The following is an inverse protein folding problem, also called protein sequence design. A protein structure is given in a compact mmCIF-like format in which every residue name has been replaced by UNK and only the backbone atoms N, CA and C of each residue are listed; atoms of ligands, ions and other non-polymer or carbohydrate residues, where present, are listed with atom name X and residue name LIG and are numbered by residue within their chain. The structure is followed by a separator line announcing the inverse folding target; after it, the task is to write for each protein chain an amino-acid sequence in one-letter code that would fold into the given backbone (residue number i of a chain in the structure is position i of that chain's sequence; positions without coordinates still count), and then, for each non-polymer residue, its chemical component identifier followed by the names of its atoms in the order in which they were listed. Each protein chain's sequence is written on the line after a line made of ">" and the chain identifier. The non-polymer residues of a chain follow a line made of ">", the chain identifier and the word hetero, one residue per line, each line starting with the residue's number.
data_IF_466811791942
#
_entry.id   IF_466811791942
#
_cell.length_a   1.000
_cell.length_b   1.000
_cell.length_c   1.000
_cell.angle_alpha   90.00
_cell.angle_beta   90.00
_cell.angle_gamma   90.00
#
_symmetry.space_group_name_H-M   'P 1'
#
loop_
_entity.id
_entity.type
_entity.pdbx_description
1 polymer ?
#
# COMPACT_ATOMS: atom_id res chain seq x y z
N UNK A 1 41.35 -41.83 25.96
CA UNK A 1 39.86 -41.94 24.12
C UNK A 1 38.17 -41.21 25.48
N UNK A 2 38.75 -39.93 24.77
CA UNK A 2 37.43 -39.33 25.28
C UNK A 2 36.61 -38.83 23.80
N UNK A 3 35.23 -39.44 24.15
CA UNK A 3 33.90 -39.03 23.06
C UNK A 3 33.40 -37.86 23.60
N UNK A 4 33.52 -36.54 23.03
CA UNK A 4 32.95 -35.19 23.17
C UNK A 4 31.32 -35.93 22.81
N UNK A 5 30.38 -35.62 23.65
CA UNK A 5 29.00 -35.52 23.35
C UNK A 5 28.84 -34.37 22.93
N UNK A 6 28.48 -34.05 21.43
CA UNK A 6 28.04 -32.78 21.25
C UNK A 6 26.86 -32.49 21.27
N UNK A 7 26.16 -31.77 21.95
CA UNK A 7 24.41 -31.80 22.24
C UNK A 7 23.97 -30.74 21.04
N UNK A 8 23.03 -31.73 20.31
CA UNK A 8 22.25 -30.52 19.75
C UNK A 8 21.30 -29.17 19.80
N UNK A 9 21.77 -28.27 19.90
CA UNK A 9 21.28 -27.21 20.29
C UNK A 9 19.67 -27.37 19.24
N UNK A 10 18.95 -27.67 19.08
CA UNK A 10 18.04 -27.77 17.99
C UNK A 10 17.31 -25.71 18.52
N UNK A 11 17.77 -24.80 17.72
CA UNK A 11 17.48 -23.41 16.99
C UNK A 11 16.36 -23.66 16.87
N UNK A 12 14.75 -23.15 17.37
CA UNK A 12 14.00 -22.75 16.80
C UNK A 12 14.07 -21.79 15.98
N UNK A 13 13.62 -21.91 14.73
CA UNK A 13 14.32 -21.20 13.75
C UNK A 13 12.28 -19.67 13.90
N UNK A 14 12.64 -18.95 14.92
CA UNK A 14 11.19 -18.20 14.16
C UNK A 14 10.97 -17.70 12.88
N UNK A 15 9.95 -17.98 12.35
CA UNK A 15 9.72 -17.77 10.63
C UNK A 15 9.85 -16.28 10.70
N UNK A 16 10.87 -15.53 10.34
CA UNK A 16 11.03 -14.03 10.12
C UNK A 16 10.50 -14.35 8.61
N UNK A 17 9.26 -13.53 8.56
CA UNK A 17 8.97 -13.32 7.35
C UNK A 17 10.00 -12.43 6.54
N UNK A 18 10.80 -13.02 5.45
CA UNK A 18 12.05 -12.21 4.79
C UNK A 18 11.22 -11.39 3.51
N UNK A 19 10.95 -10.06 4.03
CA UNK A 19 10.86 -9.23 3.03
C UNK A 19 11.77 -9.51 1.77
N UNK A 20 12.16 -9.87 0.84
CA UNK A 20 12.99 -9.33 -0.05
C UNK A 20 12.97 -8.26 -0.48
N UNK A 21 13.42 -7.30 -0.18
CA UNK A 21 14.55 -5.85 -0.12
C UNK A 21 14.62 -5.94 -1.70
N UNK A 22 14.53 -5.51 -2.52
CA UNK A 22 15.00 -5.40 -3.70
C UNK A 22 16.26 -4.46 -2.89
N UNK A 23 17.62 -4.37 -3.43
CA UNK A 23 18.50 -4.02 -3.35
C UNK A 23 19.04 -2.88 -3.80
N UNK A 24 17.57 -1.83 -3.68
CA UNK A 24 18.09 -0.52 -4.23
C UNK A 24 17.25 0.56 -3.03
N UNK A 25 17.73 1.05 -2.48
CA UNK A 25 17.35 2.26 -1.67
C UNK A 25 16.27 3.28 -1.70
N UNK A 26 15.87 2.68 -3.13
CA UNK A 26 14.57 3.70 -3.97
C UNK A 26 14.01 3.06 -4.25
N UNK A 27 12.81 2.84 -3.82
CA UNK A 27 11.04 2.50 -4.04
C UNK A 27 11.23 2.94 -5.40
N UNK A 28 10.86 1.45 -6.71
CA UNK A 28 10.96 1.71 -8.08
C UNK A 28 9.22 2.02 -8.50
N UNK A 29 9.18 3.47 -9.12
CA UNK A 29 7.86 3.63 -9.46
C UNK A 29 7.44 3.06 -10.80
N UNK A 30 6.68 2.11 -11.29
CA UNK A 30 6.32 1.52 -12.60
C UNK A 30 5.37 2.06 -13.25
N UNK A 31 4.77 1.70 -14.14
CA UNK A 31 3.47 2.36 -14.72
C UNK A 31 2.91 1.23 -15.13
N UNK A 32 1.62 0.87 -14.55
CA UNK A 32 0.74 -0.06 -15.01
C UNK A 32 -0.74 0.31 -15.08
N UNK A 33 -1.30 -0.36 -16.32
CA UNK A 33 -3.00 -0.40 -16.07
C UNK A 33 -3.93 -1.10 -14.81
N UNK A 34 -4.46 0.34 -14.09
CA UNK A 34 -5.89 -0.89 -13.60
C UNK A 34 -6.64 -1.95 -14.36
N UNK A 35 -6.61 -2.63 -13.68
CA UNK A 35 -7.98 -3.83 -14.71
C UNK A 35 -9.32 -3.53 -13.76
N UNK A 36 -9.17 -3.38 -12.67
CA UNK A 36 -10.39 -3.73 -11.71
C UNK A 36 -10.17 -3.04 -10.18
N UNK A 37 -10.81 -2.58 -9.60
CA UNK A 37 -11.13 -1.78 -8.23
C UNK A 37 -11.70 -2.80 -7.48
N UNK A 38 -11.03 -3.81 -7.01
CA UNK A 38 -12.08 -4.57 -6.18
C UNK A 38 -12.25 -4.08 -4.92
N UNK A 39 -12.00 -3.42 -3.80
CA UNK A 39 -12.12 -2.31 -2.68
C UNK A 39 -11.31 -1.18 -2.84
N UNK A 40 -11.62 -0.62 -1.50
CA UNK A 40 -11.15 1.03 -1.40
C UNK A 40 -9.36 0.69 -1.25
N UNK A 41 -9.02 -0.50 -0.84
CA UNK A 41 -7.37 -0.66 -0.94
C UNK A 41 -6.64 -1.64 -1.76
N UNK A 42 -7.41 -2.54 -2.56
CA UNK A 42 -6.84 -3.44 -3.23
C UNK A 42 -7.74 -3.06 -4.97
N UNK A 43 -6.70 -3.20 -5.26
CA UNK A 43 -6.32 -3.54 -7.08
C UNK A 43 -6.45 -4.92 -7.83
N UNK A 44 -6.86 -4.85 -9.11
CA UNK A 44 -5.93 -5.75 -9.88
C UNK A 44 -4.93 -4.51 -11.75
N UNK A 45 -3.83 -4.93 -11.16
CA UNK A 45 -2.81 -3.75 -12.42
C UNK A 45 -2.30 -5.29 -13.27
N UNK A 46 -2.30 -5.10 -14.47
CA UNK A 46 -1.78 -5.40 -15.59
C UNK A 46 -0.81 -4.69 -16.28
N UNK A 47 0.36 -5.24 -16.10
CA UNK A 47 2.17 -4.64 -16.99
C UNK A 47 1.85 -6.04 -18.02
N UNK A 48 1.90 -5.42 -19.45
CA UNK A 48 2.16 -6.01 -20.21
C UNK A 48 1.32 -7.60 -20.40
N UNK A 49 1.98 -8.88 -19.75
CA UNK A 49 1.48 -10.28 -19.51
C UNK A 49 1.53 -10.53 -17.92
N UNK A 50 2.31 -9.46 -17.28
CA UNK A 50 2.50 -9.50 -15.47
C UNK A 50 0.67 -8.75 -15.55
N UNK A 51 -0.12 -9.62 -14.56
CA UNK A 51 -1.09 -9.33 -13.66
C UNK A 51 -0.87 -8.93 -12.19
N UNK A 52 -1.09 -8.07 -11.58
CA UNK A 52 -0.79 -7.88 -9.72
C UNK A 52 -2.17 -7.91 -9.49
N UNK A 53 -2.26 -8.41 -7.84
CA UNK A 53 -3.05 -7.79 -6.96
C UNK A 53 -2.48 -6.88 -5.99
N UNK A 54 -2.99 -5.68 -6.22
CA UNK A 54 -1.79 -4.56 -5.49
C UNK A 54 -2.92 -4.24 -4.05
N UNK A 55 -2.22 -4.28 -3.27
CA UNK A 55 -3.17 -3.75 -1.95
C UNK A 55 -2.11 -2.35 -1.49
N UNK A 56 -3.06 -1.28 -1.43
CA UNK A 56 -2.31 0.15 -1.27
C UNK A 56 -2.10 0.31 -0.03
N UNK A 57 -1.09 0.11 0.66
CA UNK A 57 -0.45 0.29 1.17
C UNK A 57 -0.78 1.54 2.89
N UNK A 58 -0.89 0.70 3.72
CA UNK A 58 -0.82 1.74 5.11
C UNK A 58 -2.16 2.29 5.50
N UNK A 59 -3.13 1.49 5.39
CA UNK A 59 -4.86 1.43 4.84
C UNK A 59 -5.19 0.44 6.13
N UNK A 60 -6.11 0.86 6.78
CA UNK A 60 -7.31 0.35 7.92
C UNK A 60 -8.90 0.67 7.72
N UNK A 61 -9.83 -0.01 8.28
CA UNK A 61 -10.80 0.77 8.65
C UNK A 61 -11.33 1.23 6.99
N UNK A 62 -11.81 1.08 6.07
CA UNK A 62 -11.77 1.57 5.35
C UNK A 62 -13.92 1.65 4.96
N UNK A 63 -14.24 3.47 4.87
CA UNK A 63 -15.66 3.76 4.46
C UNK A 63 -16.06 2.78 2.96
N UNK A 64 -17.65 2.76 3.59
CA UNK A 64 -17.70 2.29 2.46
C UNK A 64 -17.95 3.00 1.10
N UNK A 65 -17.50 4.17 1.28
CA UNK A 65 -17.24 5.30 -0.04
C UNK A 65 -15.82 5.53 -0.36
N UNK A 66 -15.40 4.52 0.15
CA UNK A 66 -13.47 4.73 -0.47
C UNK A 66 -13.39 3.92 -1.92
N UNK A 67 -14.06 2.41 -1.72
CA UNK A 67 -14.25 1.97 -3.29
C UNK A 67 -14.58 3.27 -4.31
N UNK A 68 -15.70 3.41 -4.41
CA UNK A 68 -16.48 4.87 -5.10
C UNK A 68 -15.45 6.12 -5.37
N UNK A 69 -14.32 6.61 -4.31
CA UNK A 69 -13.47 7.09 -4.60
C UNK A 69 -12.10 6.77 -5.01
N UNK A 70 -11.46 5.76 -5.10
CA UNK A 70 -10.59 5.11 -5.86
C UNK A 70 -10.95 4.54 -7.05
N UNK A 71 -12.28 4.05 -7.65
CA UNK A 71 -13.16 3.83 -9.10
C UNK A 71 -13.05 5.64 -9.79
N UNK A 72 -13.37 6.55 -9.10
CA UNK A 72 -13.15 7.76 -9.80
C UNK A 72 -12.06 8.65 -9.70
N UNK A 73 -10.44 8.04 -9.52
CA UNK A 73 -9.27 9.06 -9.53
C UNK A 73 -8.89 7.90 -10.60
N UNK A 74 -9.11 6.21 -10.90
CA UNK A 74 -8.19 5.54 -11.49
C UNK A 74 -8.94 5.39 -12.74
N UNK A 75 -7.32 6.02 -14.03
CA UNK A 75 -7.80 6.14 -15.56
C UNK A 75 -8.66 4.80 -16.36
N UNK A 76 -9.29 4.79 -17.21
CA UNK A 76 -9.76 3.69 -17.87
C UNK A 76 -8.71 3.09 -18.88
N UNK A 77 -8.46 1.85 -18.86
CA UNK A 77 -7.81 1.31 -20.19
C UNK A 77 -7.90 1.81 -21.34
N UNK A 78 -6.68 2.11 -22.00
CA UNK A 78 -5.28 1.66 -22.08
C UNK A 78 -4.35 2.33 -20.78
N UNK A 79 -5.09 3.18 -20.67
CA UNK A 79 -3.93 4.71 -19.72
C UNK A 79 -3.30 3.67 -18.29
N UNK A 80 -2.02 4.13 -18.22
CA UNK A 80 -1.48 3.66 -17.39
C UNK A 80 -1.25 4.39 -16.01
N UNK A 81 -1.12 4.18 -14.65
CA UNK A 81 -1.02 4.58 -13.69
C UNK A 81 0.37 4.73 -12.90
N UNK A 82 1.55 5.24 -12.58
CA UNK A 82 2.15 4.92 -11.71
C UNK A 82 1.90 4.70 -10.43
N UNK A 83 3.01 3.26 -9.98
CA UNK A 83 3.12 2.35 -8.84
C UNK A 83 4.29 2.33 -8.46
N UNK A 84 3.81 2.71 -7.03
CA UNK A 84 5.35 2.19 -6.08
C UNK A 84 5.22 1.10 -5.11
N UNK A 85 5.84 0.05 -5.91
CA UNK A 85 6.06 -1.38 -4.66
C UNK A 85 6.44 -1.39 -3.77
N UNK A 86 6.36 -1.46 -2.58
CA UNK A 86 6.90 -2.04 -1.25
C UNK A 86 7.23 -3.11 -1.31
N UNK A 87 6.50 -4.26 -1.36
CA UNK A 87 7.28 -5.43 -1.67
C UNK A 87 5.89 -6.38 -1.91
N UNK A 88 6.08 -7.83 -1.79
CA UNK A 88 4.95 -8.54 -2.33
C UNK A 88 4.96 -9.74 -0.52
N UNK A 89 3.64 -9.96 -0.59
CA UNK A 89 3.65 -11.10 0.63
C UNK A 89 3.50 -12.51 0.28
N UNK A 90 3.49 -13.61 1.11
CA UNK A 90 3.84 -14.96 1.22
C UNK A 90 2.63 -15.52 -0.15
N UNK A 91 1.53 -14.91 -0.05
CA UNK A 91 0.46 -15.18 -0.85
C UNK A 91 0.79 -14.46 -2.59
N UNK A 92 1.16 -13.71 -2.53
CA UNK A 92 1.98 -13.09 -3.79
C UNK A 92 1.19 -11.89 -3.85
N UNK A 93 0.68 -11.38 -3.08
CA UNK A 93 -0.48 -9.44 -2.71
C UNK A 93 0.95 -8.83 -2.80
N UNK A 94 0.83 -7.67 -4.20
CA UNK A 94 1.93 -6.57 -4.01
C UNK A 94 0.87 -5.19 -2.95
N UNK A 95 2.32 -5.51 -2.32
CA UNK A 95 2.12 -3.64 -1.80
C UNK A 95 2.84 -2.31 -2.23
N UNK A 96 2.13 -1.70 -1.69
CA UNK A 96 2.18 -0.41 -2.54
C UNK A 96 1.37 0.94 -2.78
N UNK A 97 1.80 1.65 -3.46
CA UNK A 97 0.59 3.18 -3.73
C UNK A 97 0.61 3.52 -4.84
N UNK A 98 0.03 4.17 -4.84
CA UNK A 98 -0.86 4.60 -6.51
C UNK A 98 -0.88 6.11 -6.54
N UNK A 99 -0.28 6.64 -7.52
CA UNK A 99 -0.07 7.82 -7.82
C UNK A 99 -1.15 7.91 -8.64
N UNK A 100 -2.19 9.46 -8.43
CA UNK A 100 -2.90 9.79 -9.24
C UNK A 100 -3.00 11.41 -9.59
N UNK A 101 -3.48 11.98 -10.57
CA UNK A 101 -3.12 12.95 -11.18
C UNK A 101 -4.09 13.91 -10.29
N UNK A 102 -3.72 15.37 -9.59
CA UNK A 102 -4.44 16.60 -9.22
C UNK A 102 -5.37 17.18 -9.75
N UNK A 103 -6.63 17.73 -9.78
CA UNK A 103 -7.83 17.71 -10.48
C UNK A 103 -7.13 18.57 -11.71
N UNK A 104 -5.93 19.39 -11.26
CA UNK A 104 -5.46 20.31 -12.18
C UNK A 104 -4.55 19.63 -13.26
N UNK A 105 -4.27 18.16 -13.28
CA UNK A 105 -3.10 17.76 -14.10
C UNK A 105 -2.02 18.00 -14.03
N UNK A 106 -1.15 18.71 -13.09
CA UNK A 106 0.26 19.00 -13.65
C UNK A 106 0.51 18.00 -11.94
N UNK A 107 0.17 17.99 -11.24
CA UNK A 107 0.86 17.36 -10.10
C UNK A 107 -0.01 16.01 -10.06
N UNK A 108 0.89 14.97 -9.39
CA UNK A 108 0.75 13.52 -8.31
C UNK A 108 0.66 13.26 -7.19
N UNK A 109 -0.20 12.86 -6.85
CA UNK A 109 -0.60 12.76 -5.38
C UNK A 109 -1.27 11.11 -4.98
N UNK A 110 -0.78 10.48 -3.81
CA UNK A 110 -0.41 9.45 -3.45
C UNK A 110 -2.41 9.00 -3.06
N UNK A 111 -3.21 8.37 -3.66
CA UNK A 111 -4.43 7.89 -3.30
C UNK A 111 -4.44 7.36 -2.17
N UNK A 112 -3.40 6.67 -1.50
CA UNK A 112 -3.49 6.15 0.01
C UNK A 112 -3.46 7.65 0.65
N UNK A 113 -2.71 8.67 0.35
CA UNK A 113 -2.21 10.00 1.20
C UNK A 113 -4.11 10.68 1.04
N UNK A 114 -4.55 10.15 -0.38
CA UNK A 114 -5.92 11.09 -0.27
C UNK A 114 -6.95 10.38 0.25
N UNK A 115 -7.04 9.23 0.30
CA UNK A 115 -8.32 8.57 1.33
C UNK A 115 -8.12 8.46 2.93
N UNK A 116 -6.57 9.41 3.49
CA UNK A 116 -6.69 9.50 4.86
C UNK A 116 -6.79 10.97 4.67
N UNK A 117 -6.55 11.87 3.95
CA UNK A 117 -6.43 13.39 4.26
C UNK A 117 -8.23 13.18 4.02
N UNK A 118 -9.28 12.51 3.37
CA UNK A 118 -10.84 12.77 3.24
C UNK A 118 -11.31 11.92 4.75
N UNK A 119 -10.72 11.00 5.30
CA UNK A 119 -11.19 10.34 6.28
C UNK A 119 -12.08 9.04 5.56
N UNK A 120 -11.49 8.97 4.68
CA UNK A 120 -11.83 7.28 3.74
C UNK A 120 -11.53 5.93 4.42
N UNK A 121 -10.55 6.21 4.99
CA UNK A 121 -9.76 5.47 5.82
C UNK A 121 -9.02 5.91 7.51
N UNK A 122 -8.64 4.77 8.02
CA UNK A 122 -7.94 4.81 9.15
C UNK A 122 -6.60 4.53 8.67
N UNK A 123 -5.22 5.27 9.28
CA UNK A 123 -4.03 4.60 9.03
C UNK A 123 -3.88 3.43 9.72
N UNK A 124 -2.84 2.42 9.06
CA UNK A 124 -2.74 1.36 9.82
C UNK A 124 -1.90 1.24 10.70
N UNK A 125 -1.15 0.21 11.25
CA UNK A 125 -0.08 0.17 12.81
C UNK A 125 1.19 0.39 12.23
N UNK A 126 1.27 -0.70 10.65
CA UNK A 126 2.74 -0.92 10.31
C UNK A 126 2.73 0.23 9.04
N UNK A 127 2.01 1.14 8.91
CA UNK A 127 2.17 2.25 8.09
C UNK A 127 3.82 2.69 7.91
N UNK A 128 5.06 2.50 8.45
CA UNK A 128 5.61 2.60 8.12
C UNK A 128 6.94 1.78 7.67
N UNK A 129 6.40 1.08 7.46
CA UNK A 129 7.01 0.04 6.17
C UNK A 129 6.61 0.34 5.03
N UNK A 130 5.58 1.65 4.45
CA UNK A 130 5.06 2.11 3.34
C UNK A 130 5.93 2.91 2.82
N UNK A 131 6.05 3.16 1.50
CA UNK A 131 7.22 4.52 0.80
C UNK A 131 6.59 5.77 1.52
N UNK A 132 5.51 6.13 1.37
CA UNK A 132 5.64 7.17 1.91
C UNK A 132 4.91 7.68 3.36
N UNK A 133 5.06 6.49 4.45
CA UNK A 133 4.66 6.39 5.61
C UNK A 133 4.52 8.03 6.74
N UNK A 134 5.23 8.87 6.89
CA UNK A 134 4.91 9.74 7.34
C UNK A 134 4.24 11.07 6.60
N UNK A 135 3.96 11.00 5.39
CA UNK A 135 3.07 11.70 4.52
C UNK A 135 1.83 10.67 4.61
N UNK A 136 1.28 9.58 5.01
CA UNK A 136 0.27 9.19 5.29
C UNK A 136 -0.61 9.40 6.92
N UNK A 137 0.92 9.95 7.66
CA UNK A 137 0.71 9.91 9.13
C UNK A 137 0.25 11.74 9.23
N UNK A 138 0.48 12.23 8.38
CA UNK A 138 0.49 14.02 8.24
C UNK A 138 -1.18 13.67 7.66
N UNK A 139 -0.97 13.03 6.72
CA UNK A 139 -2.52 13.48 6.27
C UNK A 139 -4.15 12.57 6.84
N UNK A 140 -3.92 11.87 7.65
CA UNK A 140 -4.44 11.27 8.75
C UNK A 140 -4.73 12.33 9.24
N UNK A 141 -3.51 13.20 10.50
CA UNK A 141 -3.57 13.70 11.49
C UNK A 141 -4.51 15.05 10.77
N UNK A 142 -4.31 15.64 9.42
CA UNK A 142 -5.19 16.64 9.09
C UNK A 142 -6.90 16.05 8.61
N UNK A 143 -7.09 15.30 8.62
CA UNK A 143 -8.51 14.39 8.78
C UNK A 143 -8.94 14.87 9.64
N UNK A 144 -8.14 13.97 11.22
CA UNK A 144 -8.56 13.95 12.15
C UNK A 144 -9.09 15.72 12.88
N UNK A 145 -8.20 16.91 12.53
CA UNK A 145 -8.45 18.24 12.51
C UNK A 145 -9.56 18.81 12.36
N UNK A 146 -9.71 18.46 10.79
CA UNK A 146 -10.79 18.80 10.39
C UNK A 146 -12.27 17.53 10.39
N UNK A 147 -11.94 16.85 11.12
CA UNK A 147 -13.19 15.67 11.70
C UNK A 147 -13.91 15.28 9.91
N UNK A 148 -13.19 15.10 8.69
CA UNK A 148 -13.74 14.74 8.00
C UNK A 148 -13.71 12.81 8.37
N UNK A 149 -14.82 12.55 7.34
CA UNK A 149 -15.24 10.95 7.65
C UNK A 149 -15.35 10.18 8.36
N UNK A 150 -14.49 8.99 8.49
CA UNK A 150 -14.49 8.50 10.01
C UNK A 150 -13.64 8.96 11.25
N UNK A 151 -13.47 10.02 11.34
CA UNK A 151 -13.45 11.20 12.38
C UNK A 151 -14.43 12.37 12.70
N UNK A 152 -15.41 12.09 11.81
CA UNK A 152 -16.69 13.04 11.85
C UNK A 152 -17.14 12.98 13.31
N UNK A 153 -16.99 13.87 14.18
CA UNK A 153 -17.85 13.99 15.38
C UNK A 153 -19.68 13.19 15.02
N UNK A 154 -19.73 12.61 15.60
CA UNK A 154 -21.91 12.13 15.50
C UNK A 154 -22.35 12.42 16.96
#
# INVERSE_FOLDING_TARGET
>A
MICSLLGCSLSSRSSQTIIVSLDSEIPLTEHWVVKSVISGDRLIVKKRFQTRTLQLCGLSDLTLNAKNYVDKKVKEPPETMPITFAGKDEEGIWYGDMWVNTENNNDEESITGLLLLNGLAKLSKDYYNCPNGDSFKLAENLAKEKKFGVWSSK
#
